data_IF_034241028700
#
_entry.id   IF_034241028700
#
_cell.length_a   1.000
_cell.length_b   1.000
_cell.length_c   1.000
_cell.angle_alpha   90.00
_cell.angle_beta   90.00
_cell.angle_gamma   90.00
#
_symmetry.space_group_name_H-M   'P 1'
#
loop_
_entity.id
_entity.type
_entity.pdbx_description
1 polymer ?
#
# COMPACT_ATOMS: atom_id res chain seq x y z
N UNK A 1 -23.68 6.44 11.44
CA UNK A 1 -23.37 7.03 12.27
C UNK A 1 -22.77 6.36 13.34
N UNK A 2 -23.30 5.07 13.70
CA UNK A 2 -23.11 4.11 15.07
C UNK A 2 -21.54 2.89 14.11
N UNK A 3 -21.36 3.08 13.17
CA UNK A 3 -20.30 1.74 12.45
C UNK A 3 -19.30 3.31 13.31
N UNK A 4 -19.19 4.00 12.92
CA UNK A 4 -18.02 5.00 12.58
C UNK A 4 -17.52 5.77 13.82
N UNK A 5 -18.67 5.46 14.58
CA UNK A 5 -18.42 6.05 15.99
C UNK A 5 -17.26 4.89 16.86
N UNK A 6 -18.09 3.48 16.27
CA UNK A 6 -17.10 2.55 17.04
C UNK A 6 -16.56 2.35 16.61
N UNK A 7 -15.62 2.54 15.09
CA UNK A 7 -14.18 2.56 15.27
C UNK A 7 -13.33 3.38 15.17
N UNK A 8 -13.36 4.84 16.05
CA UNK A 8 -13.34 5.81 16.85
C UNK A 8 -12.96 5.16 18.03
N UNK A 9 -13.91 5.00 19.02
CA UNK A 9 -13.51 4.17 19.82
C UNK A 9 -12.65 2.81 20.41
N UNK A 10 -12.36 2.33 19.31
CA UNK A 10 -11.43 0.96 18.82
C UNK A 10 -10.26 1.40 18.92
N UNK A 11 -9.80 2.51 17.92
CA UNK A 11 -8.40 3.32 18.15
C UNK A 11 -7.93 4.39 19.31
N UNK A 12 -8.98 4.61 19.78
CA UNK A 12 -8.90 4.98 21.30
C UNK A 12 -8.48 4.21 22.18
N UNK A 13 -9.39 2.83 22.04
CA UNK A 13 -8.97 2.15 22.71
C UNK A 13 -7.77 0.95 22.60
N UNK A 14 -7.44 0.95 21.13
CA UNK A 14 -6.35 0.61 21.21
C UNK A 14 -4.94 1.34 21.76
N UNK A 15 -4.93 2.30 21.03
CA UNK A 15 -3.85 3.31 22.00
C UNK A 15 -3.38 3.39 23.86
N UNK A 16 -4.97 3.14 24.13
CA UNK A 16 -5.18 3.27 25.58
C UNK A 16 -4.25 2.08 26.15
N UNK A 17 -4.66 1.22 25.48
CA UNK A 17 -4.01 -0.05 25.77
C UNK A 17 -2.21 -0.50 25.94
N UNK A 18 -2.18 0.39 24.74
CA UNK A 18 -0.56 0.49 24.03
C UNK A 18 0.33 0.99 25.38
N UNK A 19 -0.10 2.04 25.92
CA UNK A 19 0.15 3.16 27.02
C UNK A 19 0.06 2.01 28.08
N UNK A 20 -0.88 1.74 28.51
CA UNK A 20 -1.06 0.97 29.94
C UNK A 20 -0.12 -0.38 29.89
N UNK A 21 0.19 -0.97 28.47
CA UNK A 21 1.31 -2.09 28.59
C UNK A 21 2.88 -1.33 28.99
N UNK A 22 3.28 -0.02 28.28
CA UNK A 22 4.17 0.96 28.46
C UNK A 22 3.99 1.04 29.92
N UNK A 23 3.83 1.22 30.54
CA UNK A 23 3.76 1.72 31.92
C UNK A 23 3.65 0.47 33.16
N UNK A 24 3.29 -0.57 32.30
CA UNK A 24 3.65 -1.90 33.28
C UNK A 24 4.90 -2.35 32.87
N UNK A 25 5.50 -2.19 31.71
CA UNK A 25 6.95 -2.64 31.39
C UNK A 25 7.93 -1.69 32.54
N UNK A 26 7.33 -0.52 32.29
CA UNK A 26 8.47 0.43 33.67
C UNK A 26 8.18 0.87 34.68
N UNK A 27 7.04 0.15 35.09
CA UNK A 27 6.82 -0.39 36.95
C UNK A 27 7.66 -1.39 36.95
N UNK A 28 7.35 -2.07 35.90
CA UNK A 28 7.84 -3.87 36.14
C UNK A 28 9.85 -3.57 36.19
N UNK A 29 10.21 -2.78 35.57
CA UNK A 29 11.89 -2.32 35.21
C UNK A 29 11.89 -1.52 36.81
N UNK A 30 11.49 -0.58 36.79
CA UNK A 30 11.78 0.10 38.31
C UNK A 30 11.42 -0.76 39.37
N UNK A 31 10.72 -1.50 40.06
CA UNK A 31 10.33 -2.21 41.04
C UNK A 31 11.23 -2.87 41.16
N UNK A 32 11.50 -4.44 40.04
CA UNK A 32 12.54 -5.29 40.13
C UNK A 32 13.99 -4.90 39.68
N UNK A 33 14.42 -3.70 39.56
CA UNK A 33 15.63 -3.00 38.97
C UNK A 33 16.93 -3.54 40.05
N UNK A 34 16.31 -4.14 41.32
CA UNK A 34 17.42 -4.60 42.43
C UNK A 34 17.41 -6.22 43.11
N UNK A 35 16.05 -6.84 42.49
CA UNK A 35 15.55 -7.89 42.90
C UNK A 35 16.54 -9.37 41.80
N UNK A 36 16.18 -10.34 42.25
CA UNK A 36 16.83 -11.17 41.55
C UNK A 36 15.62 -12.08 40.43
N UNK A 37 15.59 -11.71 39.61
CA UNK A 37 14.22 -12.15 38.70
C UNK A 37 14.66 -13.89 38.64
N UNK A 38 13.69 -14.44 39.09
CA UNK A 38 14.13 -16.34 38.04
C UNK A 38 14.00 -16.51 37.30
N UNK A 39 13.92 -17.01 36.13
CA UNK A 39 14.41 -17.42 34.74
C UNK A 39 13.10 -17.55 34.22
N UNK A 40 11.77 -17.41 34.45
CA UNK A 40 10.22 -17.71 34.30
C UNK A 40 10.04 -15.92 34.06
N UNK A 41 10.10 -15.23 35.13
CA UNK A 41 9.63 -14.00 35.20
C UNK A 41 10.68 -13.16 34.33
N UNK A 42 11.97 -13.37 33.92
CA UNK A 42 12.84 -12.80 32.99
C UNK A 42 12.38 -13.16 31.63
N UNK A 43 11.92 -14.21 31.17
CA UNK A 43 10.92 -14.74 30.13
C UNK A 43 9.75 -14.14 29.96
N UNK A 44 8.93 -14.03 31.08
CA UNK A 44 7.45 -13.13 30.99
C UNK A 44 8.06 -11.65 30.69
N UNK A 45 8.41 -11.26 30.84
CA UNK A 45 9.01 -9.74 31.03
C UNK A 45 9.95 -9.21 29.80
N UNK A 46 10.55 -10.27 28.86
CA UNK A 46 10.89 -10.05 27.61
C UNK A 46 9.62 -10.11 26.60
N UNK A 47 8.96 -11.30 26.76
CA UNK A 47 8.02 -12.02 26.35
C UNK A 47 6.57 -10.02 25.74
N UNK A 48 6.94 -9.58 27.11
CA UNK A 48 6.14 -8.56 27.26
C UNK A 48 6.69 -7.32 26.54
N UNK A 49 7.85 -7.34 26.38
CA UNK A 49 9.01 -6.52 25.47
C UNK A 49 8.48 -6.74 24.45
N UNK A 50 9.08 -7.62 23.73
CA UNK A 50 8.94 -7.96 22.65
C UNK A 50 7.17 -8.24 21.89
N UNK A 51 6.51 -8.43 22.67
CA UNK A 51 4.57 -8.27 21.84
C UNK A 51 4.62 -6.42 22.24
N UNK A 52 5.31 -5.61 22.84
CA UNK A 52 4.72 -3.96 22.94
C UNK A 52 5.62 -3.76 21.54
N UNK A 53 6.76 -3.78 21.23
CA UNK A 53 7.43 -3.91 20.41
C UNK A 53 6.36 -4.36 18.68
N UNK A 54 6.39 -5.22 18.99
CA UNK A 54 5.22 -5.59 17.89
C UNK A 54 4.34 -4.69 17.23
N UNK A 55 3.40 -4.80 18.68
CA UNK A 55 2.29 -4.29 18.41
C UNK A 55 2.69 -2.18 17.74
N UNK A 56 3.63 -2.04 18.39
CA UNK A 56 4.13 -0.46 17.98
C UNK A 56 4.20 -0.29 16.61
N UNK A 57 5.01 -1.46 16.15
CA UNK A 57 5.46 -1.45 14.42
C UNK A 57 4.12 -1.63 13.80
N UNK A 58 2.94 -2.02 13.91
CA UNK A 58 1.90 -2.72 13.37
C UNK A 58 1.32 -1.32 13.01
N UNK A 59 1.25 -0.46 14.43
CA UNK A 59 0.57 0.98 14.28
C UNK A 59 1.07 1.76 13.53
N UNK A 60 2.52 1.59 13.68
CA UNK A 60 3.83 2.16 12.73
C UNK A 60 3.17 1.99 11.17
N UNK A 61 3.28 1.02 10.99
CA UNK A 61 2.82 0.35 9.40
C UNK A 61 1.44 0.62 8.86
N UNK A 62 0.28 0.24 9.67
CA UNK A 62 -0.99 0.89 9.14
C UNK A 62 -1.18 2.68 8.78
N UNK A 63 0.03 3.36 9.34
CA UNK A 63 -0.21 4.40 8.52
C UNK A 63 0.41 4.57 7.30
N UNK A 64 1.30 4.04 7.02
CA UNK A 64 2.35 3.78 5.68
C UNK A 64 1.59 2.67 4.49
N UNK A 65 0.32 2.08 5.28
CA UNK A 65 0.13 1.37 4.09
C UNK A 65 -1.03 2.45 2.96
N UNK A 66 -0.58 2.56 1.85
CA UNK A 66 -0.31 2.68 0.56
C UNK A 66 -2.09 2.06 -0.29
N UNK A 67 -3.64 2.32 0.57
CA UNK A 67 -4.24 1.58 0.69
C UNK A 67 -4.58 1.58 -0.93
N UNK A 68 -5.07 0.65 -1.53
CA UNK A 68 -5.71 0.78 -3.02
C UNK A 68 -6.29 0.95 -2.97
N UNK A 69 -6.21 2.33 -3.75
CA UNK A 69 -7.31 3.03 -4.15
C UNK A 69 -7.53 2.99 -5.38
N UNK A 70 -9.40 2.98 -5.39
CA UNK A 70 -9.63 2.27 -6.95
C UNK A 70 -9.30 3.71 -7.58
N UNK A 71 -8.85 3.54 -8.76
CA UNK A 71 -8.42 5.01 -9.67
C UNK A 71 -9.80 5.65 -9.92
N UNK A 72 -9.71 7.29 -10.16
CA UNK A 72 -11.38 7.82 -10.70
C UNK A 72 -11.57 7.16 -12.07
N UNK A 73 -12.70 6.65 -11.77
CA UNK A 73 -13.66 6.77 -12.83
C UNK A 73 -13.60 7.17 -14.52
N UNK A 74 -13.79 6.88 -15.55
CA UNK A 74 -13.44 7.92 -16.74
C UNK A 74 -14.98 8.55 -16.87
N UNK A 75 -15.70 7.72 -16.16
CA UNK A 75 -17.66 8.51 -16.61
C UNK A 75 -17.36 9.35 -15.15
N UNK A 76 -18.49 10.45 -15.71
CA UNK A 76 -18.95 11.01 -14.49
C UNK A 76 -20.09 10.80 -13.82
N UNK A 77 -20.57 11.18 -12.59
CA UNK A 77 -21.93 10.44 -11.89
C UNK A 77 -23.11 10.74 -12.64
N UNK A 78 -23.20 11.36 -13.44
CA UNK A 78 -24.42 11.40 -14.44
C UNK A 78 -24.35 10.72 -15.90
N UNK A 79 -23.31 9.55 -15.87
CA UNK A 79 -23.59 9.14 -16.99
C UNK A 79 -22.72 9.56 -18.36
N UNK A 80 -22.06 10.59 -18.48
CA UNK A 80 -21.44 11.78 -18.67
C UNK A 80 -20.22 10.84 -19.09
N UNK A 81 -19.11 10.90 -20.63
CA UNK A 81 -18.01 9.82 -20.80
C UNK A 81 -16.79 11.50 -20.69
N UNK A 82 -15.85 11.37 -19.83
CA UNK A 82 -14.77 12.51 -19.67
C UNK A 82 -13.79 11.79 -20.71
N UNK A 83 -14.26 12.25 -22.19
CA UNK A 83 -13.29 12.23 -23.41
C UNK A 83 -12.08 12.22 -23.30
N UNK A 84 -11.41 13.50 -22.33
CA UNK A 84 -10.08 14.08 -22.43
C UNK A 84 -9.49 13.40 -21.68
N UNK A 85 -9.72 12.74 -20.31
CA UNK A 85 -9.19 11.58 -19.62
C UNK A 85 -8.81 10.39 -20.36
N UNK A 86 -10.02 10.03 -20.66
CA UNK A 86 -9.34 8.73 -21.90
C UNK A 86 -8.39 8.83 -22.53
N UNK A 87 -8.45 9.81 -23.36
CA UNK A 87 -7.87 10.19 -24.57
C UNK A 87 -6.29 10.02 -23.95
N UNK A 88 -6.14 10.66 -22.68
CA UNK A 88 -4.95 10.89 -21.77
C UNK A 88 -4.29 9.46 -21.98
N UNK A 89 -4.72 9.00 -21.09
CA UNK A 89 -4.06 6.91 -20.74
C UNK A 89 -4.18 6.48 -22.19
N UNK A 90 -4.21 7.24 -23.29
CA UNK A 90 -4.08 6.23 -24.72
C UNK A 90 -2.69 7.00 -24.77
N UNK A 91 -2.36 8.32 -24.64
CA UNK A 91 -1.49 9.10 -25.28
C UNK A 91 -0.14 8.77 -23.81
N UNK A 92 -0.21 8.35 -22.58
CA UNK A 92 0.34 7.99 -21.41
C UNK A 92 1.28 6.76 -22.08
N UNK A 93 0.53 5.58 -23.20
CA UNK A 93 0.95 4.49 -23.31
C UNK A 93 2.15 4.53 -24.47
N UNK A 94 1.38 5.81 -25.46
CA UNK A 94 2.50 5.80 -26.30
C UNK A 94 3.98 6.61 -25.96
N UNK A 95 3.90 7.23 -24.93
CA UNK A 95 5.01 8.31 -24.76
C UNK A 95 6.12 7.46 -24.00
N UNK A 96 5.84 6.36 -23.44
CA UNK A 96 6.71 5.21 -22.46
C UNK A 96 7.67 4.69 -23.44
N UNK A 97 7.63 4.47 -24.48
CA UNK A 97 8.24 3.86 -25.84
C UNK A 97 9.40 4.92 -26.34
N UNK A 98 9.78 5.99 -25.90
CA UNK A 98 11.07 6.58 -26.87
C UNK A 98 12.23 6.18 -26.17
N UNK A 99 12.33 4.38 -25.76
CA UNK A 99 13.36 3.69 -25.59
C UNK A 99 13.87 2.79 -27.47
N UNK A 100 13.65 3.77 -28.30
CA UNK A 100 15.16 2.68 -29.25
C UNK A 100 14.63 2.14 -29.96
N UNK A 101 13.74 1.91 -30.20
CA UNK A 101 13.34 0.82 -31.65
C UNK A 101 12.61 0.91 -32.13
N UNK A 102 12.05 1.76 -32.99
CA UNK A 102 10.51 1.71 -34.41
C UNK A 102 11.29 0.33 -35.02
N UNK A 103 10.85 -0.75 -34.99
CA UNK A 103 10.08 -1.96 -35.04
C UNK A 103 9.12 -1.38 -35.37
N UNK A 104 8.51 -0.75 -36.53
CA UNK A 104 7.04 -1.02 -36.74
C UNK A 104 6.60 -1.80 -37.16
N UNK A 105 5.64 -2.65 -36.59
CA UNK A 105 5.36 -4.09 -37.10
C UNK A 105 4.50 -3.92 -38.47
N UNK A 106 4.31 -2.87 -38.92
CA UNK A 106 2.62 -2.66 -39.86
C UNK A 106 3.94 -2.53 -41.12
N UNK A 107 4.99 -1.72 -40.97
CA UNK A 107 6.12 -1.29 -42.28
C UNK A 107 6.76 -2.44 -43.02
N UNK A 108 6.60 -3.55 -42.39
CA UNK A 108 6.74 -4.85 -42.79
C UNK A 108 5.66 -5.25 -43.52
N UNK A 109 4.67 -5.62 -43.04
CA UNK A 109 3.35 -5.81 -43.50
C UNK A 109 2.90 -4.90 -44.92
N UNK A 110 3.07 -3.98 -45.06
CA UNK A 110 3.21 -2.45 -46.22
C UNK A 110 4.03 -2.85 -47.18
N UNK A 111 5.42 -2.85 -47.46
CA UNK A 111 6.22 -3.56 -47.90
C UNK A 111 5.98 -4.71 -49.09
N UNK A 112 5.36 -5.99 -48.02
CA UNK A 112 4.95 -7.34 -48.13
C UNK A 112 4.08 -7.10 -49.22
N UNK A 113 2.96 -5.83 -48.69
CA UNK A 113 1.44 -5.70 -49.82
C UNK A 113 2.29 -4.69 -51.39
N UNK A 114 2.78 -4.03 -51.13
CA UNK A 114 3.71 -3.60 -52.38
C UNK A 114 4.52 -4.20 -53.28
N UNK A 115 5.31 -5.32 -52.64
CA UNK A 115 5.85 -6.53 -53.28
C UNK A 115 4.77 -7.41 -54.17
N UNK A 116 3.66 -7.74 -53.73
CA UNK A 116 2.71 -8.25 -54.32
C UNK A 116 1.98 -7.46 -55.50
N UNK A 117 2.08 -6.39 -55.27
CA UNK A 117 1.04 -5.36 -56.11
C UNK A 117 2.19 -5.18 -57.58
N UNK A 118 3.37 -4.84 -56.90
CA UNK A 118 4.69 -4.95 -58.20
C UNK A 118 5.16 -6.01 -59.12
N UNK A 119 3.89 -7.24 -58.66
CA UNK A 119 4.58 -8.83 -59.57
C UNK A 119 3.97 -9.27 -60.31
N UNK A 120 2.49 -8.42 -60.05
CA UNK A 120 1.23 -8.36 -61.06
C UNK A 120 1.13 -7.84 -61.76
N UNK A 121 2.47 -7.39 -62.62
CA UNK A 121 2.25 -6.37 -64.13
C UNK A 121 3.15 -7.01 -64.98
#
# INVERSE_FOLDING_TARGET
>A
MKKVSRQEYLKKREHKKLEELRDEIEDEQYLFSGENLTETELREFRYKKELYDLAKKRTEDEDDVEEYRIPDAYDDQEGGVDQEKRFAVAVQRYKDLDSREKMDPFAEWEDHQIGLCLRTR
#
